data_IF_728546705440
#
_entry.id   IF_728546705440
#
_cell.length_a   1.000
_cell.length_b   1.000
_cell.length_c   1.000
_cell.angle_alpha   90.00
_cell.angle_beta   90.00
_cell.angle_gamma   90.00
#
_symmetry.space_group_name_H-M   'P 1'
#
loop_
_entity.id
_entity.type
_entity.pdbx_description
1 polymer ?
#
# COMPACT_ATOMS: atom_id res chain seq x y z
N UNK A 1 -28.76 4.20 -11.16
CA UNK A 1 -27.92 5.51 -10.71
C UNK A 1 -27.81 6.85 -11.55
N UNK A 2 -27.89 7.99 -10.82
CA UNK A 2 -27.38 8.93 -11.38
C UNK A 2 -26.60 9.61 -11.18
N UNK A 3 -25.76 10.23 -12.16
CA UNK A 3 -24.83 10.66 -11.38
C UNK A 3 -24.91 12.37 -12.54
N UNK A 4 -23.89 13.07 -11.58
CA UNK A 4 -23.88 14.45 -12.71
C UNK A 4 -22.29 14.78 -12.20
N UNK A 5 -21.41 15.72 -12.98
CA UNK A 5 -20.02 15.54 -13.06
C UNK A 5 -19.93 17.01 -12.72
N UNK A 6 -19.22 17.67 -11.22
CA UNK A 6 -18.97 18.76 -10.82
C UNK A 6 -17.92 19.57 -11.85
N UNK A 7 -18.65 20.45 -12.38
CA UNK A 7 -18.03 21.07 -13.35
C UNK A 7 -16.63 22.10 -13.03
N UNK A 8 -16.36 22.08 -11.99
CA UNK A 8 -15.19 22.48 -10.97
C UNK A 8 -13.98 20.92 -11.14
N UNK A 9 -14.43 20.30 -11.07
CA UNK A 9 -13.24 18.81 -10.82
C UNK A 9 -14.37 17.63 -11.75
N UNK A 10 -13.16 17.63 -13.15
CA UNK A 10 -13.54 17.86 -13.71
C UNK A 10 -13.64 15.58 -13.93
N UNK A 11 -12.97 15.38 -13.07
CA UNK A 11 -13.45 13.44 -12.88
C UNK A 11 -14.06 13.51 -11.23
N UNK A 12 -14.59 14.11 -10.72
CA UNK A 12 -15.34 14.01 -9.54
C UNK A 12 -16.96 13.34 -9.81
N UNK A 13 -17.32 12.55 -9.48
CA UNK A 13 -18.95 11.83 -10.05
C UNK A 13 -19.53 12.20 -8.08
N UNK A 14 -20.16 13.25 -8.05
CA UNK A 14 -21.09 12.93 -6.94
C UNK A 14 -22.46 12.33 -7.34
N UNK A 15 -22.70 10.81 -6.26
CA UNK A 15 -24.14 10.26 -6.55
C UNK A 15 -25.40 11.24 -5.94
N UNK A 16 -26.00 10.86 -7.00
CA UNK A 16 -27.29 12.50 -7.13
C UNK A 16 -28.50 11.17 -6.50
N UNK A 17 -28.65 10.50 -7.04
CA UNK A 17 -29.38 9.45 -6.62
C UNK A 17 -29.46 7.65 -6.80
N UNK A 18 -30.32 6.91 -6.40
CA UNK A 18 -30.49 5.17 -6.37
C UNK A 18 -31.82 4.98 -7.12
N UNK A 19 -32.07 4.62 -7.99
CA UNK A 19 -33.29 3.94 -8.59
C UNK A 19 -33.29 2.22 -8.25
N UNK A 20 -34.41 2.45 -7.39
CA UNK A 20 -34.10 0.45 -7.26
C UNK A 20 -35.46 -0.24 -7.89
N UNK A 21 -35.07 -0.80 -8.75
CA UNK A 21 -36.02 -1.67 -9.69
C UNK A 21 -36.29 -3.12 -9.00
N UNK A 22 -37.20 -3.67 -8.33
CA UNK A 22 -37.71 -4.84 -7.74
C UNK A 22 -38.44 -5.06 -8.92
N UNK A 23 -38.99 -6.77 -8.82
CA UNK A 23 -39.97 -7.24 -10.18
C UNK A 23 -41.36 -6.97 -9.94
N UNK A 24 -41.93 -6.02 -8.63
CA UNK A 24 -43.00 -5.72 -9.15
C UNK A 24 -43.10 -4.05 -8.53
N UNK A 25 -42.08 -2.94 -8.50
CA UNK A 25 -41.52 -1.90 -7.84
C UNK A 25 -40.83 -1.53 -8.20
N UNK A 26 -41.07 0.21 -8.57
CA UNK A 26 -40.16 0.75 -9.10
C UNK A 26 -39.74 2.18 -7.77
N UNK A 27 -38.72 2.47 -7.23
CA UNK A 27 -38.40 3.81 -6.37
C UNK A 27 -37.39 4.08 -6.34
N UNK A 28 -37.62 5.43 -6.72
CA UNK A 28 -36.63 6.37 -7.14
C UNK A 28 -36.52 7.31 -5.83
N UNK A 29 -34.72 6.63 -5.42
CA UNK A 29 -34.38 7.46 -4.35
C UNK A 29 -33.40 8.81 -4.38
N UNK A 30 -33.96 9.99 -4.33
CA UNK A 30 -32.93 11.32 -4.58
C UNK A 30 -31.58 11.29 -3.17
N UNK A 31 -31.19 12.58 -3.55
CA UNK A 31 -30.15 12.57 -2.79
C UNK A 31 -30.82 12.96 -1.44
N UNK A 32 -31.66 13.98 -1.04
CA UNK A 32 -32.40 14.57 0.17
C UNK A 32 -32.78 12.56 1.07
N UNK A 33 -33.28 12.22 -0.34
CA UNK A 33 -34.03 10.78 0.33
C UNK A 33 -33.01 9.89 0.89
N UNK A 34 -32.01 10.05 0.59
CA UNK A 34 -30.82 9.24 1.32
C UNK A 34 -30.01 10.23 2.56
N UNK A 35 -29.80 11.15 2.13
CA UNK A 35 -29.60 11.88 3.32
C UNK A 35 -30.32 12.00 4.61
N UNK A 36 -31.78 11.85 4.64
CA UNK A 36 -32.20 11.46 5.52
C UNK A 36 -32.45 10.24 6.19
N UNK A 37 -31.97 9.09 5.70
CA UNK A 37 -31.30 7.78 5.72
C UNK A 37 -29.94 7.89 6.63
N UNK A 38 -29.24 9.26 6.46
CA UNK A 38 -28.23 9.29 7.55
C UNK A 38 -26.40 9.16 6.45
N UNK A 39 -26.86 9.28 4.98
CA UNK A 39 -25.94 8.49 4.45
C UNK A 39 -25.24 10.23 4.12
N UNK A 40 -23.71 10.22 4.20
CA UNK A 40 -23.05 11.40 3.53
C UNK A 40 -22.39 10.93 2.70
N UNK A 41 -23.19 11.39 1.18
CA UNK A 41 -23.25 10.87 0.09
C UNK A 41 -21.58 11.50 -0.28
N UNK A 42 -20.68 12.02 -0.15
CA UNK A 42 -19.13 12.41 -0.12
C UNK A 42 -18.58 11.60 0.51
N UNK A 43 -18.58 10.40 1.40
CA UNK A 43 -18.00 9.77 2.07
C UNK A 43 -17.94 8.20 1.17
N UNK A 44 -18.73 8.03 0.36
CA UNK A 44 -19.08 6.76 -0.61
C UNK A 44 -18.86 7.08 -2.18
N UNK A 45 -18.01 6.61 -2.53
CA UNK A 45 -17.92 6.39 -4.27
C UNK A 45 -19.08 4.70 -4.86
N UNK A 46 -19.62 4.98 -6.08
CA UNK A 46 -20.37 3.77 -6.32
C UNK A 46 -19.95 3.38 -7.50
N UNK A 47 -19.35 2.30 -7.62
CA UNK A 47 -18.71 1.54 -8.92
C UNK A 47 -19.95 1.07 -9.57
N UNK A 48 -19.41 0.71 -10.72
CA UNK A 48 -20.69 0.62 -11.92
C UNK A 48 -21.20 -0.56 -12.09
N UNK A 49 -20.94 -1.13 -11.12
CA UNK A 49 -21.67 -2.78 -11.58
C UNK A 49 -22.93 -2.73 -9.77
N UNK A 50 -23.07 -1.86 -9.25
CA UNK A 50 -24.26 -2.10 -8.48
C UNK A 50 -25.38 -2.23 -8.49
N UNK A 51 -26.23 -3.73 -9.30
CA UNK A 51 -26.84 -3.85 -9.26
C UNK A 51 -27.92 -4.62 -7.96
N UNK A 52 -29.08 -3.63 -7.13
CA UNK A 52 -29.27 -3.62 -5.62
C UNK A 52 -30.77 -3.86 -6.03
N UNK A 53 -31.08 -5.17 -5.44
CA UNK A 53 -32.19 -5.99 -5.82
C UNK A 53 -33.44 -5.18 -5.27
N UNK A 54 -32.71 -5.20 -3.72
CA UNK A 54 -33.88 -4.79 -2.77
C UNK A 54 -33.20 -3.93 -1.74
N UNK A 55 -33.34 -2.49 -1.38
CA UNK A 55 -32.80 -1.67 -0.15
C UNK A 55 -33.76 -0.98 0.62
N UNK A 56 -34.30 -1.73 1.68
CA UNK A 56 -35.08 -1.40 2.71
C UNK A 56 -34.55 -0.35 3.97
N UNK A 57 -33.24 -0.17 4.20
CA UNK A 57 -32.52 0.15 5.05
C UNK A 57 -31.04 0.99 4.77
N UNK A 58 -30.51 1.74 5.66
CA UNK A 58 -29.24 2.43 5.15
C UNK A 58 -27.87 1.02 5.44
N UNK A 59 -28.61 -0.12 6.14
CA UNK A 59 -27.51 -1.46 6.24
C UNK A 59 -27.46 -2.13 4.82
N UNK A 60 -28.68 -1.98 4.15
CA UNK A 60 -28.89 -2.35 2.39
C UNK A 60 -28.00 -1.54 1.66
N UNK A 61 -28.09 -0.44 1.82
CA UNK A 61 -27.23 0.57 1.19
C UNK A 61 -25.78 0.27 1.67
N UNK A 62 -25.85 0.30 2.62
CA UNK A 62 -23.86 0.31 2.92
C UNK A 62 -23.03 -0.96 2.50
N UNK A 63 -23.86 -1.95 2.39
CA UNK A 63 -23.40 -3.37 1.58
C UNK A 63 -22.81 -3.20 0.17
N UNK A 64 -23.31 -1.83 -0.33
CA UNK A 64 -23.09 -1.89 -1.62
C UNK A 64 -22.38 -0.54 -2.05
N UNK A 65 -22.29 0.27 -1.22
CA UNK A 65 -21.54 1.67 -1.09
C UNK A 65 -20.27 1.34 -0.69
N UNK A 66 -18.95 1.73 -1.61
CA UNK A 66 -17.52 1.94 -0.98
C UNK A 66 -17.38 3.00 -0.59
N UNK A 67 -17.38 3.42 1.49
CA UNK A 67 -16.26 4.59 1.44
C UNK A 67 -15.31 5.14 0.96
N UNK A 68 -15.08 6.15 0.14
CA UNK A 68 -14.32 6.40 -0.90
C UNK A 68 -13.19 7.11 0.15
N UNK A 69 -13.01 7.54 1.50
CA UNK A 69 -11.98 7.79 1.78
C UNK A 69 -10.88 6.07 2.53
N UNK A 70 -9.92 6.27 1.23
CA UNK A 70 -9.15 5.16 1.82
C UNK A 70 -8.27 5.74 2.91
N UNK A 71 -8.40 4.87 3.95
CA UNK A 71 -7.37 5.14 4.87
C UNK A 71 -5.60 5.44 4.71
N UNK A 72 -5.39 6.79 4.63
CA UNK A 72 -3.84 7.10 4.46
C UNK A 72 -2.72 6.20 5.20
N UNK A 73 -1.88 5.36 4.85
CA UNK A 73 -1.40 4.95 5.68
C UNK A 73 -0.16 5.77 5.27
N UNK A 74 1.15 6.18 6.10
CA UNK A 74 2.19 6.75 6.00
C UNK A 74 3.16 5.96 6.54
N UNK A 75 4.08 5.63 5.76
CA UNK A 75 5.26 4.96 6.20
C UNK A 75 6.37 5.88 5.73
N UNK A 76 6.92 6.50 7.12
CA UNK A 76 7.98 7.64 6.95
C UNK A 76 8.76 7.02 7.95
N UNK A 77 10.30 6.85 7.94
CA UNK A 77 11.28 7.13 8.98
C UNK A 77 11.94 8.58 9.54
N UNK A 78 13.11 8.30 10.45
CA UNK A 78 13.77 9.72 10.68
C UNK A 78 14.25 10.14 9.39
N UNK A 79 15.02 8.78 8.67
CA UNK A 79 16.04 8.98 6.89
C UNK A 79 15.34 7.76 6.14
N UNK A 80 16.23 7.76 4.82
CA UNK A 80 16.05 7.06 4.18
C UNK A 80 15.75 5.49 4.11
N UNK A 81 16.29 4.87 5.25
CA UNK A 81 17.13 3.59 5.97
C UNK A 81 15.97 3.17 6.63
N UNK A 82 15.26 4.13 7.90
CA UNK A 82 14.25 4.02 8.56
C UNK A 82 13.18 3.68 7.65
N UNK A 83 13.07 4.23 6.62
CA UNK A 83 11.76 4.58 5.66
C UNK A 83 11.64 2.71 5.54
N UNK A 84 12.94 2.60 4.52
CA UNK A 84 12.79 1.25 3.98
C UNK A 84 12.49 0.28 5.10
N UNK A 85 12.66 0.28 5.73
CA UNK A 85 12.78 -0.39 7.29
C UNK A 85 11.62 -0.75 7.45
N UNK A 86 10.63 0.09 7.54
CA UNK A 86 8.96 0.83 7.62
C UNK A 86 8.32 -0.54 6.68
N UNK A 87 8.88 0.46 5.33
CA UNK A 87 7.78 -0.65 4.24
C UNK A 87 8.55 -2.26 4.07
N UNK A 88 9.06 -2.42 4.90
CA UNK A 88 9.58 -4.11 5.12
C UNK A 88 9.08 -4.47 5.87
N UNK A 89 8.54 -4.00 7.12
CA UNK A 89 8.09 -4.37 8.22
C UNK A 89 6.56 -4.53 7.81
N UNK A 90 5.80 -3.57 7.07
CA UNK A 90 4.76 -3.59 6.32
C UNK A 90 4.47 -4.60 5.12
N UNK A 91 5.40 -4.93 4.21
CA UNK A 91 4.82 -5.69 3.37
C UNK A 91 5.40 -7.33 3.93
N UNK A 92 6.52 -7.53 4.88
CA UNK A 92 7.06 -8.77 5.29
C UNK A 92 6.92 -8.76 7.05
N UNK A 93 5.21 -9.11 7.09
CA UNK A 93 5.42 -9.40 8.48
C UNK A 93 6.10 -10.20 9.14
N UNK A 94 5.71 -11.90 8.54
CA UNK A 94 6.37 -12.96 8.94
C UNK A 94 7.96 -13.31 8.55
N UNK A 95 8.43 -12.11 8.10
CA UNK A 95 9.74 -12.42 7.43
C UNK A 95 10.04 -12.83 6.03
N UNK A 96 11.49 -12.97 5.51
CA UNK A 96 11.33 -13.03 3.91
C UNK A 96 12.46 -14.05 3.45
N UNK A 97 12.55 -15.42 2.85
CA UNK A 97 13.55 -16.26 2.27
C UNK A 97 14.90 -15.09 1.80
N UNK A 98 14.17 -14.15 1.03
CA UNK A 98 15.31 -13.01 0.14
C UNK A 98 15.24 -11.65 0.48
N UNK A 99 16.22 -10.93 0.90
CA UNK A 99 16.66 -9.57 0.95
C UNK A 99 17.03 -9.10 -0.57
N UNK A 100 17.12 -7.99 -1.01
CA UNK A 100 17.76 -7.23 -1.98
C UNK A 100 18.22 -6.05 -1.15
N UNK A 101 19.54 -5.77 -1.21
CA UNK A 101 20.12 -4.83 -0.16
C UNK A 101 21.13 -3.92 -1.91
N UNK A 102 20.77 -2.30 -1.33
CA UNK A 102 21.06 -1.67 -2.10
C UNK A 102 22.01 -0.65 -1.51
N UNK A 103 22.82 0.61 -2.43
CA UNK A 103 23.14 1.75 -1.54
C UNK A 103 21.96 2.68 -1.30
N UNK A 104 22.01 3.15 0.35
CA UNK A 104 20.89 4.67 -0.22
C UNK A 104 21.09 5.57 -0.89
N UNK A 105 22.40 5.64 -0.98
CA UNK A 105 22.63 7.15 -1.54
C UNK A 105 22.93 7.49 -3.17
N UNK A 106 22.94 5.85 -3.85
CA UNK A 106 22.53 5.90 -5.45
C UNK A 106 21.11 5.43 -5.75
N UNK A 107 20.17 6.43 -6.50
CA UNK A 107 18.88 6.36 -6.70
C UNK A 107 18.51 5.20 -8.01
N UNK A 108 19.78 5.52 -8.61
CA UNK A 108 19.42 4.57 -9.91
C UNK A 108 19.27 3.62 -9.42
N UNK A 109 19.98 2.52 -8.75
CA UNK A 109 20.26 0.73 -8.33
C UNK A 109 19.17 0.52 -7.44
N UNK A 110 18.10 1.45 -6.79
CA UNK A 110 16.88 1.28 -6.24
C UNK A 110 16.12 0.94 -7.54
N UNK A 111 16.04 1.90 -8.07
CA UNK A 111 14.94 1.69 -9.43
C UNK A 111 15.33 0.63 -9.70
N UNK A 112 16.12 0.14 -10.63
CA UNK A 112 16.76 -1.53 -11.47
C UNK A 112 16.66 -2.35 -10.62
N UNK A 113 16.88 -2.48 -9.50
CA UNK A 113 16.98 -3.51 -8.62
C UNK A 113 15.10 -4.08 -8.38
N UNK A 114 14.00 -2.89 -8.64
CA UNK A 114 12.70 -3.11 -8.04
C UNK A 114 12.51 -4.25 -9.02
N UNK A 115 12.19 -4.88 -10.04
CA UNK A 115 12.29 -5.94 -10.64
C UNK A 115 11.88 -7.17 -10.57
N UNK A 116 13.68 -7.50 -9.75
CA UNK A 116 14.20 -8.50 -9.31
C UNK A 116 13.41 -9.09 -7.86
N UNK A 117 13.46 -7.66 -6.64
CA UNK A 117 12.59 -7.76 -5.99
C UNK A 117 11.34 -8.19 -5.75
N UNK A 118 10.45 -7.50 -6.76
CA UNK A 118 9.20 -8.20 -6.72
C UNK A 118 9.01 -9.57 -7.60
N UNK A 119 10.44 -9.92 -8.15
CA UNK A 119 10.11 -11.96 -8.83
C UNK A 119 10.71 -12.10 -7.86
N UNK A 120 11.77 -11.89 -6.95
CA UNK A 120 11.91 -13.16 -5.40
C UNK A 120 10.73 -12.53 -4.12
N UNK A 121 9.61 -11.71 -4.37
CA UNK A 121 9.01 -11.29 -3.34
C UNK A 121 9.55 -10.30 -1.99
N UNK A 122 10.86 -10.25 -2.32
CA UNK A 122 11.83 -9.78 -1.43
C UNK A 122 11.64 -8.05 -0.99
N UNK A 123 12.11 -7.68 0.11
CA UNK A 123 11.81 -6.27 0.68
C UNK A 123 13.52 -5.62 0.48
N UNK A 124 13.12 -4.52 -0.28
CA UNK A 124 14.36 -3.34 -0.88
C UNK A 124 15.53 -3.07 0.54
N UNK A 125 16.57 -3.35 1.32
CA UNK A 125 16.84 -2.77 2.10
C UNK A 125 17.96 -1.60 1.79
N UNK A 126 18.10 -0.02 2.55
CA UNK A 126 19.67 0.39 2.28
C UNK A 126 20.44 0.25 3.16
N UNK A 127 21.51 0.37 2.46
CA UNK A 127 22.83 0.57 3.33
C UNK A 127 23.62 1.58 2.89
N UNK A 128 24.67 2.03 3.88
CA UNK A 128 25.72 3.04 2.99
C UNK A 128 26.69 2.50 2.91
N UNK A 129 27.38 3.15 1.59
CA UNK A 129 28.76 2.39 1.64
C UNK A 129 29.93 1.94 2.56
N UNK A 130 29.97 2.54 3.48
CA UNK A 130 31.11 1.84 4.43
C UNK A 130 30.38 0.96 5.66
N UNK A 131 29.02 1.45 5.91
CA UNK A 131 27.98 0.99 7.52
C UNK A 131 26.88 0.45 7.30
N UNK A 132 26.22 -0.74 7.78
CA UNK A 132 25.18 -1.04 8.20
C UNK A 132 24.28 -0.09 8.93
N UNK A 133 23.54 0.57 9.03
CA UNK A 133 22.23 1.24 9.71
C UNK A 133 21.53 0.27 10.99
N UNK A 134 22.05 0.74 12.31
CA UNK A 134 21.61 -0.40 13.09
C UNK A 134 19.54 -0.75 12.94
N UNK A 135 19.08 0.17 12.44
CA UNK A 135 17.15 -0.02 11.96
C UNK A 135 17.85 -1.28 10.83
N UNK A 136 18.49 -1.46 9.65
CA UNK A 136 18.43 -2.42 8.74
C UNK A 136 19.30 -3.91 9.47
N UNK A 137 20.14 -3.34 10.79
CA UNK A 137 20.68 -4.56 11.07
C UNK A 137 19.63 -5.39 11.74
N UNK A 138 18.82 -4.94 12.38
CA UNK A 138 17.62 -5.54 13.41
C UNK A 138 16.75 -5.70 12.39
N UNK A 139 16.29 -5.15 11.56
CA UNK A 139 14.90 -5.70 10.35
C UNK A 139 15.71 -7.14 9.54
N UNK A 140 16.92 -6.93 9.04
CA UNK A 140 17.87 -8.02 8.73
C UNK A 140 17.56 -9.76 9.66
N UNK A 141 17.48 -9.12 10.95
CA UNK A 141 17.78 -10.40 12.02
C UNK A 141 15.57 -10.65 11.77
N UNK A 142 15.22 -10.09 11.78
CA UNK A 142 13.66 -9.93 11.95
C UNK A 142 13.66 -10.84 10.87
N UNK A 143 13.57 -10.27 9.47
CA UNK A 143 13.57 -11.00 8.86
C UNK A 143 14.02 -12.47 8.49
N UNK A 144 15.27 -12.95 8.68
CA UNK A 144 16.33 -14.21 9.14
C UNK A 144 16.09 -14.30 7.34
N UNK A 145 16.23 -13.62 6.37
CA UNK A 145 16.47 -14.12 4.86
C UNK A 145 17.71 -15.40 4.90
N UNK A 146 17.46 -15.99 4.06
CA UNK A 146 18.27 -17.53 3.77
C UNK A 146 19.48 -16.71 2.42
N UNK A 147 18.89 -16.12 1.60
CA UNK A 147 19.64 -15.27 0.41
C UNK A 147 19.71 -14.38 0.67
N UNK A 148 20.42 -13.50 0.56
CA UNK A 148 21.12 -11.74 0.28
C UNK A 148 21.07 -11.52 -1.00
N UNK A 149 20.46 -10.56 -1.22
CA UNK A 149 20.91 -10.16 -2.86
C UNK A 149 21.74 -8.51 -2.79
N UNK A 150 23.00 -8.54 -2.73
CA UNK A 150 23.55 -7.30 -2.49
C UNK A 150 23.33 -7.14 -4.25
N UNK A 151 23.41 -5.25 -4.43
CA UNK A 151 23.31 -4.72 -5.96
C UNK A 151 24.18 -3.53 -5.81
N UNK A 152 25.18 -3.60 -7.06
CA UNK A 152 25.96 -2.61 -6.78
C UNK A 152 27.31 -2.91 -6.51
N UNK A 153 28.90 -1.91 -6.82
CA UNK A 153 29.72 -2.65 -6.98
C UNK A 153 30.54 -2.40 -5.72
N UNK A 154 32.09 -2.53 -5.32
CA UNK A 154 32.64 -2.50 -4.24
C UNK A 154 32.44 -0.79 -4.16
N UNK A 155 32.85 0.23 -4.90
CA UNK A 155 32.29 1.53 -5.30
C UNK A 155 31.14 2.05 -4.49
N UNK A 156 29.69 1.19 -4.54
CA UNK A 156 28.39 1.62 -3.93
C UNK A 156 28.58 0.92 -2.60
N UNK A 157 28.74 -0.54 -2.63
CA UNK A 157 29.02 -1.22 -1.52
C UNK A 157 30.47 -1.67 -1.02
N UNK A 158 30.82 -1.10 0.54
CA UNK A 158 32.45 -1.81 0.53
C UNK A 158 32.38 -3.34 0.77
N UNK A 159 33.57 -4.00 0.39
CA UNK A 159 33.65 -5.43 1.41
C UNK A 159 33.37 -5.82 2.97
N UNK A 160 33.67 -4.01 3.26
CA UNK A 160 33.27 -4.06 4.99
C UNK A 160 31.95 -4.07 5.27
N UNK A 161 30.70 -3.42 4.40
CA UNK A 161 29.68 -3.70 4.83
C UNK A 161 28.97 -4.85 4.54
N UNK A 162 29.44 -5.31 2.62
CA UNK A 162 29.03 -6.80 2.89
C UNK A 162 29.39 -7.82 3.97
N UNK A 163 30.76 -7.74 4.61
CA UNK A 163 30.66 -8.76 5.58
C UNK A 163 29.92 -8.20 7.13
N UNK A 164 29.49 -7.10 7.22
CA UNK A 164 28.54 -6.83 7.92
C UNK A 164 27.61 -7.57 8.18
N UNK A 165 26.93 -7.28 7.16
CA UNK A 165 25.32 -8.11 6.62
C UNK A 165 25.72 -9.64 6.71
N UNK A 166 26.61 -9.98 5.96
CA UNK A 166 26.34 -11.80 6.39
C UNK A 166 26.67 -11.78 7.64
N UNK A 167 27.45 -11.34 8.56
CA UNK A 167 27.81 -11.61 10.08
C UNK A 167 26.51 -11.43 10.73
N UNK A 168 25.76 -10.01 10.46
CA UNK A 168 24.22 -9.74 10.99
C UNK A 168 23.48 -10.99 10.62
N UNK A 169 23.41 -11.58 9.71
CA UNK A 169 22.40 -13.15 9.08
C UNK A 169 22.93 -14.29 9.91
N UNK A 170 24.12 -14.39 10.00
CA UNK A 170 24.74 -15.36 10.70
C UNK A 170 24.76 -15.81 11.97
N UNK A 171 24.89 -14.43 12.74
CA UNK A 171 24.38 -14.58 14.40
C UNK A 171 23.06 -14.99 14.78
N UNK A 172 21.86 -15.07 13.87
CA UNK A 172 20.53 -14.96 14.02
C UNK A 172 20.17 -16.20 13.55
N UNK A 173 20.95 -17.13 13.04
CA UNK A 173 21.04 -18.76 13.03
C UNK A 173 21.47 -19.32 13.91
#
# INVERSE_FOLDING_TARGET
INYNQDPEYLNVWELQGITINSKNNHKTLNRQDLEKLGLNLKDYNVTQECIIEDITSRKDVNKYLRKTSSPITELTGSDRYETAVKISKEGWKNGSDKVVIINGDVSIDGIISTPLATTYNAPILLVEKNNVPNSVKSELKRLNPKDIIIIGDENAISKTTANQIKSTVNASQ
#
